data_IF_768783787298
#
_entry.id   IF_768783787298
#
_cell.length_a   1.000
_cell.length_b   1.000
_cell.length_c   1.000
_cell.angle_alpha   90.00
_cell.angle_beta   90.00
_cell.angle_gamma   90.00
#
_symmetry.space_group_name_H-M   'P 1'
#
loop_
_entity.id
_entity.type
_entity.pdbx_description
1 polymer ?
#
# COMPACT_ATOMS: atom_id res chain seq x y z
N UNK A 1 -18.02 14.90 6.77
CA UNK A 1 -18.18 14.08 7.42
C UNK A 1 -17.20 12.74 6.58
N UNK A 2 -16.48 12.33 6.77
CA UNK A 2 -15.42 11.41 5.87
C UNK A 2 -16.42 10.06 5.40
N UNK A 3 -16.32 10.22 4.09
CA UNK A 3 -17.10 8.57 3.89
C UNK A 3 -16.30 7.52 4.00
N UNK A 4 -16.44 6.71 4.71
CA UNK A 4 -15.84 5.51 5.47
C UNK A 4 -14.21 5.43 5.63
N UNK A 5 -14.24 5.66 7.04
CA UNK A 5 -12.49 5.59 7.65
C UNK A 5 -12.08 4.62 7.33
N UNK A 6 -12.20 3.26 6.89
CA UNK A 6 -12.02 2.24 6.75
C UNK A 6 -10.74 2.34 5.10
N UNK A 7 -11.41 3.08 4.50
CA UNK A 7 -10.67 3.17 3.07
C UNK A 7 -9.02 3.61 3.07
N UNK A 8 -9.03 4.10 3.94
CA UNK A 8 -7.00 4.59 4.76
C UNK A 8 -6.48 3.29 5.23
N UNK A 9 -7.29 2.14 5.47
CA UNK A 9 -6.60 0.90 5.96
C UNK A 9 -6.89 0.04 4.91
N UNK A 10 -6.79 0.06 3.90
CA UNK A 10 -7.40 -1.14 2.74
C UNK A 10 -6.00 -1.35 1.83
N UNK A 11 -5.56 -2.30 1.38
CA UNK A 11 -4.19 -2.41 0.43
C UNK A 11 -4.45 -3.05 -0.70
N UNK A 12 -4.66 -1.65 -1.65
CA UNK A 12 -5.37 -2.11 -2.86
C UNK A 12 -4.60 -0.59 -4.37
N UNK A 13 -4.86 -1.31 -5.26
CA UNK A 13 -3.67 -0.26 -6.52
C UNK A 13 -4.63 0.65 -6.53
N UNK A 14 -3.90 2.13 -6.57
CA UNK A 14 -4.66 3.57 -6.82
C UNK A 14 -4.55 3.38 -8.21
N UNK A 15 -5.65 3.53 -9.22
CA UNK A 15 -5.70 3.10 -10.52
C UNK A 15 -5.16 5.34 -11.37
N UNK A 16 -4.65 5.56 -12.19
CA UNK A 16 -4.38 6.88 -12.33
C UNK A 16 -4.00 6.74 -14.26
N UNK A 17 -5.05 6.78 -15.30
CA UNK A 17 -4.59 7.02 -16.33
C UNK A 17 -4.37 5.74 -17.26
N UNK A 18 -2.71 5.51 -16.55
CA UNK A 18 -2.03 4.58 -17.44
C UNK A 18 -0.93 4.19 -16.01
N UNK A 19 -1.35 4.25 -15.05
CA UNK A 19 -0.11 4.10 -14.10
C UNK A 19 -1.06 3.26 -13.30
N UNK A 20 -1.07 2.47 -12.11
CA UNK A 20 -0.98 1.70 -11.45
C UNK A 20 -0.02 1.74 -9.94
N UNK A 21 -0.11 2.35 -8.99
CA UNK A 21 0.42 2.70 -7.83
C UNK A 21 -0.22 1.83 -6.23
N UNK A 22 0.44 1.12 -5.76
CA UNK A 22 -0.46 0.27 -4.67
C UNK A 22 -0.19 1.05 -3.44
N UNK A 23 -1.36 1.43 -2.76
CA UNK A 23 -1.72 1.61 -1.55
C UNK A 23 -1.23 1.02 -0.73
N UNK A 24 0.00 1.34 -0.16
CA UNK A 24 0.97 0.61 1.27
C UNK A 24 0.16 1.44 2.52
N UNK A 25 -0.93 0.89 3.05
CA UNK A 25 -1.41 1.30 4.09
C UNK A 25 -0.80 0.90 5.00
N UNK A 26 -0.26 -0.54 5.85
CA UNK A 26 0.46 -1.22 6.27
C UNK A 26 1.33 -0.19 6.98
N UNK A 27 2.08 0.57 6.20
CA UNK A 27 3.29 1.45 6.24
C UNK A 27 2.94 2.45 7.10
N UNK A 28 1.46 3.13 7.20
CA UNK A 28 1.45 4.65 8.09
C UNK A 28 0.26 3.64 8.73
N UNK A 29 -0.23 2.37 9.36
CA UNK A 29 -0.87 2.50 10.19
C UNK A 29 -1.03 2.53 11.58
N UNK A 30 0.38 2.99 12.27
CA UNK A 30 0.62 3.40 13.30
C UNK A 30 0.16 5.03 13.45
N UNK A 31 0.14 5.43 12.07
CA UNK A 31 -0.50 6.64 12.50
C UNK A 31 -1.93 7.39 13.13
N UNK A 32 -2.17 6.12 12.77
CA UNK A 32 -4.18 5.76 13.03
C UNK A 32 -3.91 5.07 14.17
N UNK A 33 -2.89 4.99 14.92
CA UNK A 33 -3.19 4.32 16.23
C UNK A 33 -3.59 2.55 16.20
N UNK A 34 -2.98 2.00 15.38
CA UNK A 34 -3.32 0.79 14.81
C UNK A 34 -2.14 -0.04 14.72
N UNK A 35 -1.81 -1.73 14.83
CA UNK A 35 -0.38 -2.23 14.91
C UNK A 35 -0.69 -3.22 13.92
N UNK A 36 -0.08 -3.75 12.97
CA UNK A 36 -0.54 -4.96 12.47
C UNK A 36 0.54 -6.06 13.10
N UNK A 37 0.01 -7.06 12.84
CA UNK A 37 0.32 -8.34 13.62
C UNK A 37 0.89 -9.41 13.15
N UNK A 38 1.40 -8.94 11.68
CA UNK A 38 2.49 -9.82 10.66
C UNK A 38 2.70 -8.98 9.73
N UNK A 39 4.01 -8.81 9.87
CA UNK A 39 4.73 -7.63 8.94
C UNK A 39 4.90 -8.84 7.95
N UNK A 40 4.65 -8.38 6.58
CA UNK A 40 4.50 -8.81 5.42
C UNK A 40 5.80 -7.97 5.01
N UNK A 41 6.62 -8.63 4.04
CA UNK A 41 7.70 -8.21 2.75
C UNK A 41 7.03 -7.18 2.59
N UNK A 42 7.73 -5.81 1.94
CA UNK A 42 7.09 -4.75 1.13
C UNK A 42 6.96 -5.88 -0.45
N UNK A 43 5.84 -5.45 -0.69
CA UNK A 43 5.83 -5.94 -2.16
C UNK A 43 6.26 -5.04 -3.59
N UNK A 44 6.71 -6.23 -4.03
CA UNK A 44 8.12 -5.44 -5.35
C UNK A 44 6.56 -4.67 -6.06
N UNK A 45 6.85 -3.42 -5.90
CA UNK A 45 5.77 -2.69 -6.82
C UNK A 45 6.51 -1.87 -8.26
N UNK A 46 8.19 -2.31 -8.16
CA UNK A 46 9.10 -1.76 -9.63
C UNK A 46 8.20 -2.16 -10.69
N UNK A 47 7.48 -3.50 -10.77
CA UNK A 47 7.26 -3.78 -12.27
C UNK A 47 5.83 -3.14 -12.54
N UNK A 48 5.20 -2.52 -11.62
CA UNK A 48 4.02 -1.68 -11.35
C UNK A 48 4.27 -0.46 -12.21
N UNK A 49 5.23 0.29 -11.60
CA UNK A 49 5.98 1.61 -12.02
C UNK A 49 6.73 1.70 -13.73
N UNK A 50 7.04 0.49 -13.86
CA UNK A 50 7.24 0.71 -15.11
C UNK A 50 6.66 0.50 -16.41
N UNK A 51 5.09 1.47 -16.18
CA UNK A 51 4.80 1.77 -17.30
C UNK A 51 4.98 3.08 -18.23
N UNK A 52 5.93 3.22 -19.24
CA UNK A 52 6.07 4.44 -19.46
C UNK A 52 5.28 4.32 -20.61
N UNK A 53 4.27 5.49 -20.15
CA UNK A 53 3.29 6.36 -20.75
C UNK A 53 3.87 6.41 -22.51
N UNK A 54 5.19 7.07 -22.43
CA UNK A 54 5.61 7.22 -24.14
C UNK A 54 5.20 5.94 -25.23
N UNK A 55 4.73 6.63 -26.16
CA UNK A 55 4.07 5.56 -27.47
C UNK A 55 3.13 4.65 -27.88
N UNK A 56 2.49 4.49 -26.61
CA UNK A 56 1.28 3.55 -26.54
C UNK A 56 0.08 4.57 -26.47
N UNK A 57 -0.41 4.90 -27.87
CA UNK A 57 -1.47 5.13 -27.75
C UNK A 57 -2.73 4.59 -28.23
N UNK A 58 -2.56 3.36 -28.74
CA UNK A 58 -3.05 2.34 -28.74
C UNK A 58 -3.53 0.93 -27.91
N UNK A 59 -2.87 0.99 -26.34
CA UNK A 59 -3.54 0.44 -25.50
C UNK A 59 -4.62 0.95 -24.86
N UNK A 60 -5.20 -0.39 -24.80
CA UNK A 60 -6.78 -0.50 -24.31
C UNK A 60 -6.67 -0.81 -22.44
N UNK A 61 -6.61 0.68 -21.80
CA UNK A 61 -6.49 0.90 -20.88
C UNK A 61 -7.74 0.18 -19.82
N UNK A 62 -8.97 0.10 -20.31
CA UNK A 62 -9.85 -0.73 -19.86
C UNK A 62 -9.70 -2.09 -19.59
N UNK A 63 -9.18 -2.60 -20.82
CA UNK A 63 -8.80 -4.29 -20.43
C UNK A 63 -7.51 -4.70 -19.84
N UNK A 64 -6.33 -3.54 -19.26
CA UNK A 64 -5.35 -3.37 -19.28
C UNK A 64 -5.29 -3.24 -17.45
N UNK A 65 -6.35 -2.53 -16.86
CA UNK A 65 -7.04 -2.01 -15.56
C UNK A 65 -8.09 -3.03 -15.48
N UNK A 66 -8.17 -3.83 -16.00
CA UNK A 66 -9.95 -4.83 -15.73
C UNK A 66 -9.40 -5.59 -13.60
N UNK A 67 -8.12 -5.79 -14.17
CA UNK A 67 -7.96 -6.41 -12.70
C UNK A 67 -7.91 -5.97 -11.75
N UNK A 68 -6.75 -4.36 -12.26
CA UNK A 68 -6.98 -3.60 -10.75
C UNK A 68 -8.42 -2.74 -10.22
N UNK A 69 -8.97 -2.89 -11.39
CA UNK A 69 -10.75 -2.68 -11.09
C UNK A 69 -11.45 -3.42 -10.41
N UNK A 70 -10.95 -4.22 -10.46
CA UNK A 70 -11.99 -5.74 -9.97
C UNK A 70 -11.47 -5.54 -8.31
N UNK A 71 -9.66 -5.35 -8.50
CA UNK A 71 -9.18 -5.94 -6.70
C UNK A 71 -9.83 -3.78 -6.40
N UNK A 72 -10.04 -2.99 -6.78
CA UNK A 72 -10.55 -2.18 -6.13
C UNK A 72 -12.25 -1.76 -5.86
N UNK A 73 -12.49 -2.65 -6.80
CA UNK A 73 -14.51 -2.96 -6.50
C UNK A 73 -14.72 -3.93 -4.92
N UNK A 74 -13.48 -4.82 -4.77
CA UNK A 74 -13.11 -5.59 -3.45
C UNK A 74 -12.79 -5.01 -2.41
N UNK A 75 -12.19 -3.61 -2.62
CA UNK A 75 -11.49 -3.03 -1.81
C UNK A 75 -11.40 -3.25 -0.28
N UNK A 76 -12.53 -3.65 0.22
CA UNK A 76 -12.67 -3.44 1.74
C UNK A 76 -12.46 -5.19 2.16
N UNK A 77 -12.29 -6.15 1.04
CA UNK A 77 -11.53 -7.46 1.40
C UNK A 77 -10.37 -7.53 1.30
N UNK A 78 -9.74 -6.37 1.29
CA UNK A 78 -8.46 -5.86 1.35
C UNK A 78 -8.12 -5.45 2.91
N UNK A 79 -8.83 -5.44 3.94
CA UNK A 79 -8.71 -4.04 5.09
C UNK A 79 -7.61 -5.39 5.86
N UNK A 80 -6.75 -4.46 6.15
CA UNK A 80 -5.49 -5.45 6.92
C UNK A 80 -5.92 -5.20 8.63
N UNK A 81 -5.90 -7.09 8.62
CA UNK A 81 -6.16 -7.33 9.86
C UNK A 81 -5.16 -6.47 10.98
N UNK A 82 -5.74 -6.00 12.09
CA UNK A 82 -5.03 -4.44 12.59
C UNK A 82 -5.29 -4.95 14.24
N UNK A 83 -4.62 -4.86 14.73
CA UNK A 83 -4.94 -4.42 16.52
C UNK A 83 -5.06 -3.32 16.87
N UNK A 84 -5.89 -2.53 17.90
CA UNK A 84 -5.58 -1.29 18.08
C UNK A 84 -4.49 -1.48 19.51
N UNK A 85 -3.80 -0.25 19.33
CA UNK A 85 -2.43 0.31 20.05
C UNK A 85 -3.27 1.00 21.38
N UNK A 86 -3.13 -0.31 22.39
CA UNK A 86 -3.93 0.32 23.77
C UNK A 86 -3.43 1.12 24.90
N UNK A 87 -1.57 0.83 24.79
CA UNK A 87 -0.78 1.21 25.26
C UNK A 87 0.28 1.19 24.39
N UNK A 88 1.42 2.46 24.87
CA UNK A 88 2.37 3.08 24.06
C UNK A 88 3.52 1.80 24.34
N UNK A 89 3.77 0.65 25.35
CA UNK A 89 4.53 -0.40 25.54
C UNK A 89 4.44 -1.21 24.83
N UNK A 90 3.40 -1.23 24.08
CA UNK A 90 2.58 -2.43 23.77
C UNK A 90 2.91 -1.82 22.26
N UNK A 91 3.60 -0.69 21.28
CA UNK A 91 3.34 0.13 20.51
C UNK A 91 4.43 -0.36 19.92
N UNK A 92 5.65 -0.57 20.74
CA UNK A 92 6.97 -1.33 20.24
C UNK A 92 6.78 -2.88 19.81
N UNK A 93 6.85 -3.03 18.65
CA UNK A 93 6.38 -4.03 18.49
C UNK A 93 7.81 -4.74 17.93
N UNK A 94 8.83 -5.65 18.67
CA UNK A 94 10.32 -5.86 19.16
C UNK A 94 10.53 -6.14 17.08
N UNK A 95 9.86 -6.96 16.80
CA UNK A 95 10.07 -7.37 15.55
C UNK A 95 9.78 -5.96 14.34
N UNK A 96 9.12 -4.99 14.62
CA UNK A 96 9.43 -3.36 13.24
C UNK A 96 10.54 -3.47 13.06
N UNK A 97 11.21 -2.41 14.32
CA UNK A 97 12.00 -1.35 14.10
C UNK A 97 12.96 -2.36 13.25
N UNK A 98 13.54 -3.61 13.55
CA UNK A 98 14.51 -4.29 12.83
C UNK A 98 14.03 -4.26 11.37
N UNK A 99 12.80 -4.48 10.88
CA UNK A 99 12.15 -4.73 9.99
C UNK A 99 11.73 -3.60 9.23
N UNK A 100 11.60 -2.69 9.94
CA UNK A 100 12.09 -1.40 9.26
C UNK A 100 13.05 -0.46 8.70
N UNK A 101 13.99 -0.74 9.64
CA UNK A 101 15.58 -0.28 9.20
C UNK A 101 16.04 -1.07 8.07
N UNK A 102 15.83 -2.44 7.60
CA UNK A 102 15.81 -3.09 6.83
C UNK A 102 15.43 -2.98 5.48
N UNK A 103 13.89 -3.03 5.43
CA UNK A 103 12.95 -2.50 4.06
C UNK A 103 12.35 -1.39 3.88
N UNK A 104 12.09 -0.24 4.80
CA UNK A 104 12.04 0.93 4.68
C UNK A 104 12.92 1.86 4.35
N UNK A 105 14.19 1.85 4.05
CA UNK A 105 14.85 2.39 3.59
C UNK A 105 15.26 2.42 2.09
N UNK A 106 14.49 1.69 0.88
CA UNK A 106 14.42 2.10 -0.53
C UNK A 106 13.65 3.51 -1.05
N UNK A 107 13.25 3.70 -0.51
CA UNK A 107 12.55 5.41 -0.84
C UNK A 107 13.04 6.50 0.08
N UNK A 108 14.09 6.10 0.66
CA UNK A 108 15.20 7.45 2.08
C UNK A 108 16.61 7.69 0.74
N UNK A 109 17.03 6.77 0.07
CA UNK A 109 17.98 6.97 -1.06
C UNK A 109 17.49 7.29 -1.87
N UNK A 110 17.70 8.42 -2.22
CA UNK A 110 17.66 9.33 -3.10
C UNK A 110 18.99 9.26 -4.01
N UNK A 111 19.25 8.34 -5.30
CA UNK A 111 20.24 8.73 -5.70
C UNK A 111 20.67 10.42 -6.15
N UNK A 112 21.64 10.77 -5.35
CA UNK A 112 22.00 12.23 -6.05
C UNK A 112 23.18 11.59 -7.38
#
# INVERSE_FOLDING_TARGET
MLVNPNIWHVKVPLIAYAMVDMHESDRVIWQFRFRKTILSPPQDTEALYKFDLHGRIDKDWLKFHDEYINIWECRYDFILIREPIISWELATAPKYMPWFRHHGKPYLQSEE
#
